data_IF_264290689782
#
_entry.id   IF_264290689782
#
_cell.length_a   1.000
_cell.length_b   1.000
_cell.length_c   1.000
_cell.angle_alpha   90.00
_cell.angle_beta   90.00
_cell.angle_gamma   90.00
#
_symmetry.space_group_name_H-M   'P 1'
#
loop_
_entity.id
_entity.type
_entity.pdbx_description
1 polymer ?
#
# COMPACT_ATOMS: atom_id res chain seq x y z
N UNK A 1 12.32 6.47 -0.88
CA UNK A 1 11.30 5.65 -0.49
C UNK A 1 10.62 5.97 0.90
N UNK A 2 9.45 6.24 1.16
CA UNK A 2 8.56 7.00 1.89
C UNK A 2 8.81 6.19 3.02
N UNK A 3 8.98 6.34 4.48
CA UNK A 3 9.28 5.40 5.23
C UNK A 3 8.07 5.59 5.74
N UNK A 4 7.53 4.54 6.20
CA UNK A 4 5.94 4.36 7.20
C UNK A 4 6.77 4.37 8.88
N UNK A 5 6.62 5.41 9.11
CA UNK A 5 6.97 6.23 10.91
C UNK A 5 5.69 5.15 11.26
N UNK A 6 6.01 4.44 12.74
CA UNK A 6 4.99 4.13 13.89
C UNK A 6 4.22 5.18 14.22
N UNK A 7 2.92 5.09 14.32
CA UNK A 7 1.47 5.89 14.74
C UNK A 7 0.77 4.41 15.11
N UNK A 8 -0.41 5.05 16.40
CA UNK A 8 -1.29 4.31 16.68
C UNK A 8 -2.58 5.55 16.00
N UNK A 9 -2.42 6.02 15.54
CA UNK A 9 -3.59 6.49 14.56
C UNK A 9 -4.09 5.50 12.98
N UNK A 10 -4.97 5.04 12.75
CA UNK A 10 -5.08 4.42 11.60
C UNK A 10 -5.03 4.75 10.14
N UNK A 11 -6.01 6.08 10.69
CA UNK A 11 -5.99 6.63 9.07
C UNK A 11 -4.44 7.11 8.87
N UNK A 12 -4.08 7.77 9.40
CA UNK A 12 -2.43 8.74 9.19
C UNK A 12 -1.56 7.35 8.56
N UNK A 13 -1.80 5.65 9.95
CA UNK A 13 -1.14 4.49 9.14
C UNK A 13 -1.40 4.08 7.74
N UNK A 14 -2.83 4.18 7.13
CA UNK A 14 -3.04 3.69 6.10
C UNK A 14 -2.48 4.63 4.77
N UNK A 15 -2.76 6.60 5.34
CA UNK A 15 -1.95 7.01 4.28
C UNK A 15 -0.55 7.12 3.85
N UNK A 16 0.27 6.34 4.64
CA UNK A 16 1.70 6.26 5.09
C UNK A 16 1.55 4.72 4.22
N UNK A 17 1.28 3.70 4.35
CA UNK A 17 1.25 2.62 3.65
C UNK A 17 0.55 3.16 1.96
N UNK A 18 -0.56 3.70 1.78
CA UNK A 18 -0.61 4.07 0.50
C UNK A 18 0.34 4.65 -0.12
N UNK A 19 1.52 5.95 0.40
CA UNK A 19 2.15 6.28 -0.01
C UNK A 19 3.45 5.52 -0.38
N UNK A 20 4.17 4.75 0.43
CA UNK A 20 4.47 3.49 0.57
C UNK A 20 4.70 2.58 -0.65
N UNK A 21 3.38 2.28 -1.33
CA UNK A 21 3.08 1.16 -1.92
C UNK A 21 3.35 1.97 -3.45
N UNK A 22 2.77 2.90 -3.44
CA UNK A 22 3.10 3.90 -5.34
C UNK A 22 4.07 4.96 -5.13
N UNK A 23 5.36 4.85 -3.76
CA UNK A 23 6.49 6.18 -4.14
C UNK A 23 7.44 5.05 -4.48
N UNK A 24 7.82 5.31 -5.54
CA UNK A 24 9.13 4.13 -5.97
C UNK A 24 10.28 5.18 -7.22
N UNK A 25 11.41 4.97 -7.14
CA UNK A 25 12.45 5.32 -8.14
C UNK A 25 13.42 4.59 -8.43
N UNK A 26 13.28 4.49 -10.02
CA UNK A 26 13.94 3.35 -10.67
C UNK A 26 15.80 3.79 -10.58
N UNK A 27 15.70 4.96 -10.43
CA UNK A 27 17.14 5.40 -10.28
C UNK A 27 18.20 5.21 -9.05
N UNK A 28 17.33 4.99 -7.95
CA UNK A 28 17.72 5.41 -6.50
C UNK A 28 18.50 3.75 -6.16
N UNK A 29 18.89 3.20 -7.01
CA UNK A 29 19.44 2.07 -6.83
C UNK A 29 18.82 0.49 -6.14
N UNK A 30 17.80 1.06 -5.65
CA UNK A 30 16.96 0.22 -5.23
C UNK A 30 15.92 -0.68 -6.09
N UNK A 31 16.08 -2.13 -6.11
CA UNK A 31 15.14 -3.04 -6.74
C UNK A 31 13.24 -2.77 -6.18
N UNK A 32 12.47 -3.52 -6.63
CA UNK A 32 11.03 -3.94 -6.05
C UNK A 32 11.32 -4.29 -4.84
N UNK A 33 11.71 -5.50 -4.26
CA UNK A 33 12.13 -6.36 -3.16
C UNK A 33 13.24 -5.47 -2.28
N UNK A 34 13.31 -4.30 -2.31
CA UNK A 34 13.31 -3.58 -1.25
C UNK A 34 12.35 -2.55 -0.16
N UNK A 35 11.58 -2.35 -1.93
CA UNK A 35 10.25 -1.78 -1.72
C UNK A 35 9.17 -2.49 -0.61
N UNK A 36 9.50 -3.98 -1.35
CA UNK A 36 8.47 -4.91 -0.49
C UNK A 36 8.77 -4.87 0.73
N UNK A 37 9.98 -5.17 1.07
CA UNK A 37 11.11 -5.41 2.75
C UNK A 37 10.19 -4.12 3.63
N UNK A 38 10.68 -3.10 3.09
CA UNK A 38 10.24 -1.69 3.94
C UNK A 38 8.33 -1.74 4.28
N UNK A 39 7.67 -2.27 3.54
CA UNK A 39 6.14 -2.52 3.74
C UNK A 39 6.05 -3.46 4.25
N UNK A 40 6.73 -4.77 4.41
CA UNK A 40 6.49 -6.06 5.58
C UNK A 40 6.93 -5.74 7.08
N UNK A 41 7.94 -4.78 6.76
CA UNK A 41 8.60 -4.29 8.26
C UNK A 41 7.55 -4.10 9.11
N UNK A 42 6.53 -3.26 8.37
CA UNK A 42 4.96 -2.42 9.45
C UNK A 42 3.98 -3.88 9.76
N UNK A 43 4.18 -4.96 9.02
CA UNK A 43 3.58 -5.91 8.94
C UNK A 43 2.55 -6.93 9.93
N UNK A 44 1.41 -7.18 9.86
CA UNK A 44 1.47 -8.04 11.59
C UNK A 44 2.43 -8.57 11.82
N UNK A 45 3.09 -8.39 13.04
CA UNK A 45 3.88 -8.97 14.21
C UNK A 45 3.78 -10.45 14.62
N UNK A 46 2.85 -11.02 14.11
CA UNK A 46 2.71 -12.32 14.43
C UNK A 46 3.15 -13.24 13.55
N UNK A 47 2.91 -12.81 12.03
CA UNK A 47 4.02 -12.98 10.85
C UNK A 47 2.51 -13.59 10.27
N UNK A 48 1.49 -13.87 11.04
CA UNK A 48 0.39 -14.65 10.57
C UNK A 48 -0.09 -14.12 8.71
N UNK A 49 -0.21 -12.93 8.76
CA UNK A 49 -0.79 -12.70 7.75
C UNK A 49 0.31 -12.41 6.46
N UNK A 50 1.76 -12.46 6.93
CA UNK A 50 2.93 -11.99 6.18
C UNK A 50 3.20 -12.85 4.98
N UNK A 51 2.70 -13.54 4.92
CA UNK A 51 3.02 -14.67 3.68
C UNK A 51 1.40 -13.70 2.40
N UNK A 52 0.37 -13.68 2.77
CA UNK A 52 -0.82 -13.31 2.10
C UNK A 52 -0.52 -11.70 1.75
N UNK A 53 0.04 -10.51 2.49
CA UNK A 53 0.32 -9.75 2.80
C UNK A 53 1.44 -9.14 1.49
N UNK A 54 2.62 -10.31 1.76
CA UNK A 54 3.75 -9.92 0.59
C UNK A 54 3.54 -10.75 -1.14
N UNK A 55 2.09 -11.50 -0.64
CA UNK A 55 1.71 -11.69 -1.75
C UNK A 55 0.81 -10.55 -2.56
N UNK A 56 0.19 -10.25 -1.81
CA UNK A 56 -0.65 -8.75 -2.32
C UNK A 56 0.28 -7.20 -2.97
N UNK A 57 1.55 -7.32 -2.05
CA UNK A 57 2.16 -6.28 -2.33
C UNK A 57 2.73 -6.39 -3.69
N UNK A 58 2.87 -7.61 -3.83
CA UNK A 58 3.85 -7.95 -5.13
C UNK A 58 2.64 -7.58 -6.60
N UNK A 59 1.61 -7.77 -6.36
CA UNK A 59 0.50 -7.17 -6.94
C UNK A 59 0.68 -5.22 -7.47
N UNK A 60 1.04 -4.59 -6.39
CA UNK A 60 1.41 -3.08 -6.54
C UNK A 60 2.28 -2.98 -7.44
N UNK A 61 3.53 -3.66 -6.69
CA UNK A 61 4.78 -2.88 -7.56
C UNK A 61 5.24 -3.67 -9.06
N UNK A 62 6.00 -3.40 -9.68
CA UNK A 62 6.55 -3.96 -11.02
C UNK A 62 7.20 -5.11 -10.82
N UNK A 63 7.08 -6.16 -12.13
CA UNK A 63 8.11 -7.19 -11.83
C UNK A 63 8.96 -6.93 -12.78
N UNK A 64 10.22 -7.65 -11.98
CA UNK A 64 11.99 -7.29 -12.10
C UNK A 64 12.08 -6.84 -13.37
N UNK A 65 11.53 -7.72 -14.52
CA UNK A 65 11.85 -7.71 -15.57
C UNK A 65 11.41 -5.94 -16.65
N UNK A 66 10.16 -5.95 -15.91
CA UNK A 66 9.76 -4.54 -16.02
C UNK A 66 10.49 -3.31 -15.48
N UNK A 67 11.26 -3.81 -14.10
CA UNK A 67 11.96 -2.61 -13.77
C UNK A 67 12.71 -2.43 -14.22
N UNK A 68 13.41 -3.01 -15.14
CA UNK A 68 14.48 -2.73 -15.56
C UNK A 68 14.16 -2.03 -17.09
N UNK A 69 13.10 -2.51 -17.54
CA UNK A 69 12.93 -1.90 -18.80
C UNK A 69 12.78 -0.31 -18.94
N UNK A 70 11.51 0.14 -17.19
CA UNK A 70 11.49 1.47 -17.16
C UNK A 70 12.34 2.07 -16.21
N UNK A 71 13.69 1.60 -15.81
CA UNK A 71 15.12 2.35 -15.43
C UNK A 71 15.89 2.88 -16.47
N UNK A 72 15.74 2.27 -17.72
CA UNK A 72 15.76 3.07 -19.52
C UNK A 72 15.20 4.71 -19.47
N UNK A 73 14.00 4.68 -19.15
CA UNK A 73 13.41 6.14 -18.56
C UNK A 73 13.47 6.95 -17.42
N UNK A 74 14.13 6.80 -16.60
CA UNK A 74 14.38 7.16 -15.46
C UNK A 74 12.73 7.07 -14.89
N UNK A 75 12.30 6.41 -14.58
CA UNK A 75 11.07 6.29 -14.64
C UNK A 75 10.58 6.72 -12.61
N UNK A 76 10.24 7.43 -12.18
CA UNK A 76 9.57 7.27 -10.79
C UNK A 76 7.94 7.35 -10.63
N UNK A 77 7.37 6.91 -9.49
CA UNK A 77 6.15 7.29 -9.45
C UNK A 77 5.64 7.87 -8.14
N UNK A 78 4.09 8.48 -8.17
CA UNK A 78 3.86 8.97 -6.59
C UNK A 78 2.36 8.56 -6.70
N UNK A 79 2.18 8.71 -5.47
CA UNK A 79 0.22 8.79 -5.70
C UNK A 79 0.19 10.34 -4.92
N UNK A 80 -1.27 10.47 -5.59
CA UNK A 80 -2.24 11.81 -4.94
C UNK A 80 -3.31 10.75 -4.21
N UNK A 81 -3.52 11.14 -2.95
CA UNK A 81 -4.90 10.66 -2.43
C UNK A 81 -5.38 11.32 -2.74
N UNK A 82 -6.85 11.71 -2.88
CA UNK A 82 -8.05 12.23 -3.42
C UNK A 82 -9.47 12.19 -1.74
N UNK A 83 -9.38 10.93 -1.22
CA UNK A 83 -10.03 10.21 -0.59
C UNK A 83 -9.70 8.99 0.37
N UNK A 84 -9.39 9.11 1.57
CA UNK A 84 -9.56 7.87 2.37
C UNK A 84 -10.44 7.76 3.22
N UNK A 85 -11.34 6.94 3.64
CA UNK A 85 -12.33 6.81 4.32
C UNK A 85 -12.48 4.91 5.02
N UNK A 86 -13.25 4.69 5.65
CA UNK A 86 -13.56 3.48 6.29
C UNK A 86 -14.67 3.35 5.20
N UNK A 87 -14.62 2.42 4.89
CA UNK A 87 -15.57 1.53 4.02
C UNK A 87 -16.88 0.97 4.18
N UNK A 88 -18.38 1.09 3.88
CA UNK A 88 -19.14 1.09 4.56
C UNK A 88 -19.37 -0.29 4.83
N UNK A 89 -19.24 -1.20 3.39
CA UNK A 89 -18.93 -3.13 3.91
C UNK A 89 -17.93 -3.10 4.91
N UNK A 90 -17.56 -2.66 5.16
CA UNK A 90 -16.21 -2.78 6.55
C UNK A 90 -17.19 -3.08 8.23
N UNK A 91 -18.34 -2.45 8.47
CA UNK A 91 -19.07 -3.17 9.23
C UNK A 91 -19.87 -4.08 8.92
N UNK A 92 -20.30 -4.87 7.53
CA UNK A 92 -20.52 -6.09 7.15
C UNK A 92 -19.78 -6.87 7.20
N UNK A 93 -18.35 -6.60 6.99
CA UNK A 93 -17.14 -7.57 7.31
C UNK A 93 -16.79 -7.80 8.57
N UNK A 94 -16.96 -7.06 9.64
CA UNK A 94 -16.98 -7.16 11.42
C UNK A 94 -17.90 -8.20 11.49
N UNK A 95 -19.49 -7.87 11.56
CA UNK A 95 -20.11 -9.03 11.72
C UNK A 95 -20.63 -9.78 10.97
N UNK A 96 -19.66 -10.62 9.71
CA UNK A 96 -19.60 -11.57 9.26
C UNK A 96 -18.38 -12.67 9.81
N UNK A 97 -17.47 -11.68 10.00
CA UNK A 97 -16.19 -12.49 10.90
C UNK A 97 -16.46 -13.73 11.59
N UNK A 98 -15.52 -14.22 11.67
CA UNK A 98 -15.37 -15.62 12.65
C UNK A 98 -15.05 -15.17 13.95
N UNK A 99 -15.05 -15.57 14.82
CA UNK A 99 -14.46 -15.08 16.30
C UNK A 99 -12.75 -16.07 16.23
N UNK A 100 -12.20 -14.24 16.43
CA UNK A 100 -10.74 -14.66 16.23
C UNK A 100 -10.31 -14.73 14.87
N UNK A 101 -11.03 -13.90 13.91
CA UNK A 101 -10.54 -13.75 12.49
C UNK A 101 -10.06 -12.27 12.27
N UNK A 102 -10.57 -11.51 13.02
CA UNK A 102 -10.16 -9.74 13.03
C UNK A 102 -9.34 -9.93 14.32
N UNK A 103 -8.12 -9.38 14.47
CA UNK A 103 -7.62 -9.04 15.25
C UNK A 103 -7.79 -7.91 16.13
N UNK A 104 -8.07 -7.33 17.28
CA UNK A 104 -8.19 -6.41 18.25
C UNK A 104 -7.85 -4.98 17.95
N UNK A 105 -8.59 -4.20 17.18
CA UNK A 105 -8.50 -2.74 16.56
C UNK A 105 -8.45 -3.02 15.30
N UNK A 106 -8.89 -4.08 14.39
CA UNK A 106 -9.17 -4.19 12.80
C UNK A 106 -10.00 -3.15 12.67
N UNK A 107 -9.73 -2.04 11.52
CA UNK A 107 -9.85 -1.66 10.57
C UNK A 107 -9.70 -1.53 9.32
N UNK A 108 -10.66 -1.29 8.13
CA UNK A 108 -10.44 -1.00 6.88
C UNK A 108 -10.08 0.31 6.20
N UNK A 109 -9.40 0.82 6.04
CA UNK A 109 -9.06 1.86 4.68
C UNK A 109 -9.50 1.83 3.47
N UNK A 110 -10.51 2.26 2.69
CA UNK A 110 -10.61 2.01 1.40
C UNK A 110 -9.93 3.79 0.74
N UNK A 111 -9.12 3.64 -0.06
CA UNK A 111 -8.48 4.94 -0.80
C UNK A 111 -8.77 5.09 -2.41
N UNK A 112 -9.13 6.27 -2.61
CA UNK A 112 -9.35 6.66 -3.97
C UNK A 112 -8.50 7.34 -4.55
N UNK A 113 -7.74 7.66 -5.58
CA UNK A 113 -6.51 8.71 -5.74
C UNK A 113 -6.02 8.53 -7.10
N UNK A 114 -4.88 9.66 -7.39
CA UNK A 114 -4.53 9.59 -8.87
C UNK A 114 -2.71 9.23 -8.69
N UNK A 115 -2.09 7.69 -9.41
CA UNK A 115 -1.30 7.33 -9.80
C UNK A 115 -0.80 8.35 -10.54
N UNK A 116 0.76 9.23 -10.41
CA UNK A 116 1.40 9.66 -10.85
C UNK A 116 2.34 8.60 -11.31
N UNK A 117 3.07 8.70 -12.74
CA UNK A 117 4.36 8.04 -13.53
C UNK A 117 4.99 8.86 -14.28
N UNK A 118 6.24 9.16 -13.60
CA UNK A 118 6.97 10.16 -14.79
C UNK A 118 8.09 9.08 -15.35
N UNK A 119 9.11 9.55 -16.48
CA UNK A 119 9.79 9.41 -17.18
C UNK A 119 10.18 9.96 -18.25
N UNK A 120 11.67 9.75 -18.52
CA UNK A 120 12.57 10.58 -19.90
C UNK A 120 12.20 9.77 -21.20
N UNK A 121 11.76 10.13 -22.37
CA UNK A 121 11.73 9.71 -23.40
C UNK A 121 12.45 10.41 -24.50
N UNK A 122 13.22 10.44 -24.96
CA UNK A 122 14.27 11.02 -25.99
C UNK A 122 14.58 12.31 -25.40
N UNK A 123 14.95 12.82 -24.32
CA UNK A 123 15.28 13.85 -23.68
C UNK A 123 14.05 14.86 -22.95
N UNK A 124 12.72 14.01 -23.68
CA UNK A 124 11.33 14.40 -23.47
C UNK A 124 10.69 14.35 -21.66
N UNK A 125 10.72 14.98 -20.91
CA UNK A 125 9.84 14.40 -19.86
C UNK A 125 8.55 14.06 -20.43
N UNK A 126 7.99 12.50 -19.81
CA UNK A 126 6.64 12.04 -19.93
C UNK A 126 6.10 12.10 -18.44
N UNK A 127 4.54 12.51 -18.35
CA UNK A 127 3.97 11.79 -17.58
C UNK A 127 2.90 11.30 -17.63
N UNK A 128 2.19 10.13 -17.23
CA UNK A 128 0.83 9.26 -17.30
C UNK A 128 0.57 9.50 -15.77
N UNK A 129 -0.73 9.29 -16.31
CA UNK A 129 -1.82 9.66 -14.39
C UNK A 129 -2.50 8.36 -14.81
N UNK A 130 -3.02 7.73 -14.09
CA UNK A 130 -4.27 6.95 -13.80
C UNK A 130 -4.76 6.60 -12.71
N UNK A 131 -6.52 6.95 -12.33
CA UNK A 131 -7.01 6.61 -11.22
C UNK A 131 -6.99 5.77 -10.65
N UNK A 132 -7.15 5.24 -9.77
CA UNK A 132 -6.46 3.76 -8.70
C UNK A 132 -7.33 3.94 -7.40
N UNK A 133 -8.10 2.92 -7.44
CA UNK A 133 -9.04 2.47 -6.11
C UNK A 133 -8.40 0.90 -5.18
N UNK A 134 -8.14 0.98 -4.09
CA UNK A 134 -8.01 0.29 -3.01
C UNK A 134 -7.99 0.02 -1.36
N UNK A 135 -8.03 -0.92 -1.11
CA UNK A 135 -8.35 -1.49 0.53
C UNK A 135 -6.86 -1.85 1.34
N UNK A 136 -6.47 -0.76 2.24
CA UNK A 136 -5.53 -1.00 3.14
C UNK A 136 -6.41 -1.55 4.55
N UNK A 137 -5.90 -3.16 5.19
CA UNK A 137 -6.32 -3.90 6.43
C UNK A 137 -5.16 -3.48 7.58
N UNK A 138 -5.66 -3.25 8.11
CA UNK A 138 -4.35 -2.75 9.02
C UNK A 138 -5.40 -3.08 10.66
N UNK A 139 -4.58 -3.11 11.72
CA UNK A 139 -5.05 -2.79 13.40
C UNK A 139 -4.40 -2.14 13.95
N UNK A 140 -4.60 -1.61 15.01
CA UNK A 140 -4.20 -0.53 15.88
C UNK A 140 -4.60 -1.27 17.48
N UNK A 141 -3.72 -1.72 18.00
CA UNK A 141 -3.55 -1.99 19.55
C UNK A 141 -4.22 -0.91 20.47
N UNK A 142 -5.42 -1.87 21.37
CA UNK A 142 -6.09 -0.61 22.01
C UNK A 142 -5.31 -0.45 23.33
N UNK A 143 -3.85 -0.75 23.40
CA UNK A 143 -2.70 -0.60 24.37
C UNK A 143 -2.47 0.88 23.68
N UNK A 144 -2.44 1.18 22.80
CA UNK A 144 -2.02 2.41 22.06
C UNK A 144 -0.42 1.93 20.98
N UNK A 145 0.32 1.09 21.13
CA UNK A 145 0.86 0.39 20.37
C UNK A 145 0.61 0.84 19.07
N UNK A 146 1.53 1.06 17.87
CA UNK A 146 1.97 1.13 16.66
C UNK A 146 0.80 0.75 15.85
N UNK A 147 0.03 1.02 14.68
CA UNK A 147 -0.93 -0.13 14.24
C UNK A 147 0.09 -0.70 13.32
N UNK A 148 -0.23 -1.91 12.49
CA UNK A 148 0.63 -3.10 11.78
C UNK A 148 -0.68 -3.22 10.52
N UNK A 149 -0.02 -3.56 9.73
CA UNK A 149 -0.75 -3.40 8.03
C UNK A 149 -0.67 -5.30 8.22
N UNK A 150 -2.27 -5.33 7.65
CA UNK A 150 -2.96 -6.87 7.79
C UNK A 150 -2.89 -7.52 6.45
N UNK A 151 -3.46 -7.12 5.28
CA UNK A 151 -3.80 -7.25 4.08
C UNK A 151 -3.83 -5.88 3.31
N UNK A 152 -4.17 -6.24 1.96
CA UNK A 152 -4.50 -4.76 0.81
C UNK A 152 -4.91 -5.67 -0.11
N UNK A 153 -6.39 -4.92 -0.26
CA UNK A 153 -7.07 -5.42 -1.66
C UNK A 153 -6.07 -5.82 -3.10
N UNK A 154 -6.61 -5.91 -3.74
CA UNK A 154 -6.11 -5.73 -5.55
C UNK A 154 -6.67 -4.68 -5.95
N UNK A 155 -5.62 -3.70 -6.53
CA UNK A 155 -5.99 -3.09 -6.91
C UNK A 155 -7.32 -2.34 -7.77
N UNK A 156 -7.72 -1.41 -7.83
CA UNK A 156 -9.27 -1.79 -8.75
C UNK A 156 -10.29 -2.28 -8.14
N UNK A 157 -10.18 -2.94 -6.95
CA UNK A 157 -11.02 -3.59 -6.13
C UNK A 157 -11.31 -3.63 -4.84
N UNK A 158 -11.76 -2.22 -4.86
CA UNK A 158 -11.71 -1.74 -3.00
C UNK A 158 -12.89 -2.56 -2.62
N UNK A 159 -12.85 -2.57 -1.59
CA UNK A 159 -14.23 -2.68 0.01
C UNK A 159 -14.94 -1.96 -0.40
N UNK A 160 -16.16 -1.53 -0.64
CA UNK A 160 -17.12 -0.23 -0.77
C UNK A 160 -18.24 0.07 0.07
#
# INVERSE_FOLDING_TARGET
MPRILPTSNPETFARRVAAALFTWDTGAGLMPLDYTSAILDVGDPSGTEQAGLAADIATYLPSREAWVQLRQYATTQYLTIDNIAVPDAWSEAVAQAQPGQLPPGAIAYTIDGVRHRDGIWNDVPQVLTAPVAFTVFLACPPDGDPCYLLRLSQLGSPLR
#
